data_IF_896458919588
#
_entry.id   IF_896458919588
#
_cell.length_a   1.000
_cell.length_b   1.000
_cell.length_c   1.000
_cell.angle_alpha   90.00
_cell.angle_beta   90.00
_cell.angle_gamma   90.00
#
_symmetry.space_group_name_H-M   'P 1'
#
loop_
_entity.id
_entity.type
_entity.pdbx_description
1 polymer ?
#
# COMPACT_ATOMS: atom_id res chain seq x y z
N UNK A 1 4.62 -19.33 0.04
CA UNK A 1 4.62 -17.82 0.08
C UNK A 1 5.60 -17.59 -1.48
N UNK A 2 4.42 -16.97 -2.28
CA UNK A 2 4.94 -16.75 -3.25
C UNK A 2 5.69 -15.48 -3.71
N UNK A 3 7.04 -15.77 -4.44
CA UNK A 3 7.65 -15.44 -4.66
C UNK A 3 7.46 -14.00 -5.60
N UNK A 4 7.70 -12.51 -5.38
CA UNK A 4 7.48 -11.61 -6.73
C UNK A 4 9.00 -10.81 -6.06
N UNK A 5 10.24 -10.79 -6.42
CA UNK A 5 11.22 -10.05 -6.86
C UNK A 5 11.85 -10.70 -8.16
N UNK A 6 12.72 -9.53 -8.39
CA UNK A 6 13.41 -9.65 -9.71
C UNK A 6 14.32 -10.94 -10.02
N UNK A 7 14.36 -11.62 -11.05
CA UNK A 7 14.79 -12.42 -11.03
C UNK A 7 16.32 -12.75 -10.74
N UNK A 8 17.12 -12.78 -10.28
CA UNK A 8 18.62 -13.03 -10.48
C UNK A 8 19.61 -12.27 -9.41
N UNK A 9 19.10 -12.03 -8.03
CA UNK A 9 19.86 -11.68 -7.22
C UNK A 9 20.57 -12.45 -6.23
N UNK A 10 21.61 -13.10 -5.73
CA UNK A 10 21.90 -13.94 -4.59
C UNK A 10 21.48 -13.18 -3.32
N UNK A 11 20.01 -13.69 -3.03
CA UNK A 11 19.52 -13.20 -1.67
C UNK A 11 18.43 -12.82 -1.37
N UNK A 12 17.54 -13.43 -1.57
CA UNK A 12 15.76 -12.36 -1.11
C UNK A 12 15.81 -11.36 -0.07
N UNK A 13 15.08 -10.30 -0.76
CA UNK A 13 14.83 -8.97 0.54
C UNK A 13 13.81 -9.97 1.34
N UNK A 14 14.42 -9.66 2.41
CA UNK A 14 13.44 -9.93 3.77
C UNK A 14 12.24 -9.12 4.36
N UNK A 15 11.34 -9.18 3.93
CA UNK A 15 10.58 -8.52 4.16
C UNK A 15 9.39 -8.87 5.49
N UNK A 16 10.01 -8.25 6.31
CA UNK A 16 9.27 -8.06 7.86
C UNK A 16 7.93 -7.52 8.11
N UNK A 17 6.88 -7.83 8.42
CA UNK A 17 5.83 -7.02 8.34
C UNK A 17 4.59 -7.86 9.39
N UNK A 18 4.02 -6.74 10.36
CA UNK A 18 3.02 -6.72 11.34
C UNK A 18 1.88 -7.22 10.49
N UNK A 19 0.81 -8.58 10.25
CA UNK A 19 0.06 -8.76 9.04
C UNK A 19 -1.40 -8.47 9.99
N UNK A 20 -2.05 -7.57 9.75
CA UNK A 20 -3.95 -7.40 10.64
C UNK A 20 -4.33 -8.30 10.34
N UNK A 21 -4.32 -8.17 8.71
CA UNK A 21 -5.60 -9.13 8.04
C UNK A 21 -5.18 -10.79 8.85
N UNK A 22 -4.22 -11.47 9.17
CA UNK A 22 -3.75 -12.90 9.68
C UNK A 22 -4.44 -12.09 11.62
N UNK A 23 -4.86 -11.44 12.13
CA UNK A 23 -5.56 -10.86 13.55
C UNK A 23 -6.74 -11.39 13.23
N UNK A 24 -7.52 -10.94 12.34
CA UNK A 24 -8.58 -9.96 11.71
C UNK A 24 -9.73 -11.72 11.32
N UNK A 25 -8.65 -12.31 10.76
CA UNK A 25 -9.35 -13.71 9.73
C UNK A 25 -9.09 -14.92 10.78
N UNK A 26 -8.17 -14.87 11.88
CA UNK A 26 -7.75 -15.65 13.10
C UNK A 26 -8.94 -15.86 13.93
N UNK A 27 -9.66 -14.32 14.42
CA UNK A 27 -10.43 -14.45 16.00
C UNK A 27 -11.72 -13.73 15.28
N UNK A 28 -11.84 -13.39 14.02
CA UNK A 28 -12.83 -12.76 13.64
C UNK A 28 -13.50 -12.90 12.39
N UNK A 29 -15.36 -13.02 12.33
CA UNK A 29 -15.79 -12.90 10.86
C UNK A 29 -15.41 -12.01 9.54
N UNK A 30 -15.42 -12.41 8.52
CA UNK A 30 -15.75 -11.51 7.56
C UNK A 30 -16.86 -10.06 8.07
N UNK A 31 -17.79 -10.68 8.71
CA UNK A 31 -19.31 -9.72 9.05
C UNK A 31 -18.82 -9.22 9.74
N UNK A 32 -17.69 -9.21 11.09
CA UNK A 32 -17.76 -8.36 11.76
C UNK A 32 -16.23 -7.34 11.77
N UNK A 33 -15.42 -8.04 10.75
CA UNK A 33 -14.20 -6.83 10.72
C UNK A 33 -14.18 -6.86 9.18
N UNK A 34 -15.36 -6.20 8.25
CA UNK A 34 -15.47 -6.39 6.65
C UNK A 34 -14.61 -5.63 5.98
N UNK A 35 -14.08 -4.69 6.55
CA UNK A 35 -12.59 -4.22 6.05
C UNK A 35 -11.47 -4.62 6.46
N UNK A 36 -10.49 -4.38 7.36
CA UNK A 36 -9.55 -5.00 7.48
C UNK A 36 -9.31 -6.42 7.55
N UNK A 37 -9.86 -7.36 7.63
CA UNK A 37 -9.72 -8.52 6.76
C UNK A 37 -9.67 -8.82 5.52
N UNK A 38 -9.63 -7.63 4.63
CA UNK A 38 -9.86 -7.90 3.15
C UNK A 38 -8.88 -6.71 2.52
N UNK A 39 -8.88 -5.72 3.19
CA UNK A 39 -8.12 -4.42 2.62
C UNK A 39 -7.03 -3.54 3.35
N UNK A 40 -6.54 -4.46 3.98
CA UNK A 40 -5.56 -4.22 4.67
C UNK A 40 -4.08 -4.21 4.17
N UNK A 41 -3.70 -3.10 3.75
CA UNK A 41 -2.35 -2.58 3.07
C UNK A 41 -1.30 -2.95 4.15
N UNK A 42 -0.44 -4.18 4.17
CA UNK A 42 0.52 -3.64 4.98
C UNK A 42 1.75 -2.96 4.52
N UNK A 43 1.86 -1.98 5.61
CA UNK A 43 3.12 -1.69 6.04
C UNK A 43 4.49 -2.21 6.65
N UNK A 44 5.33 -2.85 5.36
CA UNK A 44 6.45 -3.99 5.82
C UNK A 44 7.42 -3.21 5.66
N UNK A 45 8.42 -3.52 6.34
CA UNK A 45 10.20 -3.42 6.17
C UNK A 45 10.54 -4.39 5.29
N UNK A 46 10.93 -3.31 3.90
CA UNK A 46 11.98 -4.07 3.46
C UNK A 46 13.73 -4.28 3.30
N UNK A 47 14.02 -4.83 3.96
CA UNK A 47 15.94 -5.35 3.92
C UNK A 47 16.26 -6.14 3.32
N UNK A 48 17.47 -5.05 2.18
CA UNK A 48 18.19 -5.52 1.44
C UNK A 48 19.49 -6.37 1.58
N UNK A 49 19.78 -7.18 2.12
CA UNK A 49 21.18 -8.10 2.51
C UNK A 49 21.81 -8.44 1.35
N UNK A 50 23.04 -7.20 1.20
CA UNK A 50 23.72 -8.12 -0.01
C UNK A 50 23.50 -8.13 -1.18
N UNK A 51 22.26 -7.83 -1.86
CA UNK A 51 21.72 -7.72 -2.68
C UNK A 51 22.48 -7.59 -3.56
N UNK A 52 22.77 -8.05 -4.95
CA UNK A 52 23.28 -8.03 -6.42
C UNK A 52 22.11 -6.79 -7.48
N UNK A 53 22.13 -5.44 -7.93
CA UNK A 53 21.78 -5.11 -8.64
C UNK A 53 22.31 -5.01 -9.92
N UNK A 54 21.77 -5.95 -10.62
CA UNK A 54 21.91 -6.24 -12.55
C UNK A 54 22.19 -4.62 -12.87
N UNK A 55 23.16 -3.77 -13.86
CA UNK A 55 22.91 -2.87 -14.17
C UNK A 55 22.41 -2.08 -15.00
N UNK A 56 21.70 -3.16 -15.63
CA UNK A 56 20.34 -2.73 -16.55
C UNK A 56 19.15 -2.52 -15.41
N UNK A 57 19.28 -2.29 -14.23
CA UNK A 57 18.47 -2.26 -13.44
C UNK A 57 18.44 -0.86 -12.69
N UNK A 58 19.52 -0.35 -12.98
CA UNK A 58 20.13 1.12 -11.97
C UNK A 58 19.60 2.15 -13.13
N UNK A 59 18.59 2.90 -11.84
CA UNK A 59 18.40 4.61 -12.80
C UNK A 59 19.11 5.46 -12.43
N UNK A 60 19.78 5.77 -11.29
CA UNK A 60 20.45 6.81 -10.92
C UNK A 60 21.54 5.90 -10.09
N UNK A 61 22.51 6.51 -10.24
CA UNK A 61 23.64 5.48 -9.70
C UNK A 61 24.71 7.02 -9.22
N UNK A 62 25.24 7.16 -7.97
CA UNK A 62 25.77 8.23 -7.11
C UNK A 62 25.69 9.91 -7.76
N UNK A 63 24.52 9.92 -8.38
CA UNK A 63 24.16 11.20 -8.56
C UNK A 63 23.24 12.04 -8.02
N UNK A 64 24.16 12.15 -6.82
CA UNK A 64 23.53 13.55 -5.97
C UNK A 64 22.60 14.52 -6.25
N UNK A 65 22.88 15.32 -7.28
CA UNK A 65 21.84 16.33 -8.09
C UNK A 65 21.15 16.01 -8.59
N UNK A 66 21.52 14.85 -9.52
CA UNK A 66 20.48 14.19 -10.02
C UNK A 66 19.39 13.60 -9.37
N UNK A 67 19.60 12.74 -8.14
CA UNK A 67 18.45 12.45 -7.28
C UNK A 67 17.78 13.60 -6.62
N UNK A 68 18.16 14.80 -6.11
CA UNK A 68 17.70 16.04 -5.60
C UNK A 68 16.96 16.40 -6.43
N UNK A 69 17.43 16.31 -8.19
CA UNK A 69 15.83 17.27 -8.56
C UNK A 69 15.23 16.04 -9.42
N UNK A 70 15.13 14.65 -9.00
CA UNK A 70 14.50 13.80 -9.74
C UNK A 70 12.82 13.71 -9.31
N UNK A 71 12.59 14.31 -8.13
CA UNK A 71 11.06 13.97 -7.98
C UNK A 71 10.47 15.46 -8.81
N UNK A 72 11.18 16.17 -9.21
CA UNK A 72 10.27 17.79 -9.80
C UNK A 72 10.39 17.37 -11.31
N UNK A 73 11.30 16.42 -11.79
CA UNK A 73 11.95 16.35 -13.63
C UNK A 73 11.60 14.89 -13.65
N UNK A 74 11.02 13.68 -12.83
CA UNK A 74 10.82 12.73 -13.38
C UNK A 74 9.18 12.19 -13.38
N UNK A 75 8.49 13.61 -13.33
CA UNK A 75 6.78 13.49 -13.76
C UNK A 75 6.16 13.00 -12.37
N UNK A 76 6.88 11.78 -11.85
CA UNK A 76 6.32 11.00 -10.63
C UNK A 76 5.86 11.71 -9.46
N UNK A 77 6.19 12.77 -9.29
CA UNK A 77 5.54 13.60 -7.93
C UNK A 77 4.40 14.60 -8.63
N UNK A 78 4.15 14.98 -10.00
CA UNK A 78 3.21 15.27 -10.51
C UNK A 78 1.88 14.71 -10.93
N UNK A 79 2.48 13.47 -11.47
CA UNK A 79 1.61 12.42 -11.66
C UNK A 79 0.71 11.68 -10.19
N UNK A 80 1.69 11.24 -9.70
CA UNK A 80 0.81 9.74 -8.50
C UNK A 80 -0.34 10.33 -7.59
N UNK A 81 -0.32 11.98 -7.99
CA UNK A 81 -1.68 12.70 -6.99
C UNK A 81 -2.30 12.34 -7.49
N UNK A 82 -2.72 12.19 -8.90
CA UNK A 82 -3.67 12.05 -9.79
C UNK A 82 -4.40 10.90 -9.24
N UNK A 83 -3.72 9.62 -8.92
CA UNK A 83 -4.32 8.49 -8.56
C UNK A 83 -4.94 8.72 -7.59
N UNK A 84 -4.19 9.43 -6.37
CA UNK A 84 -4.44 9.47 -5.00
C UNK A 84 -5.33 10.26 -4.56
N UNK A 85 -5.95 10.97 -5.53
CA UNK A 85 -6.92 12.36 -5.15
C UNK A 85 -8.11 11.33 -5.78
N UNK A 86 -8.00 10.59 -6.81
CA UNK A 86 -9.36 9.72 -6.90
C UNK A 86 -9.49 8.34 -6.18
N UNK A 87 -8.57 8.22 -5.65
CA UNK A 87 -9.06 7.02 -4.49
C UNK A 87 -9.55 7.62 -3.38
N UNK A 88 -8.97 8.70 -3.26
CA UNK A 88 -9.14 9.09 -1.79
C UNK A 88 -11.09 9.64 -2.13
N UNK A 89 -11.36 10.41 -3.21
CA UNK A 89 -12.43 10.65 -3.53
C UNK A 89 -14.06 10.00 -2.95
N UNK A 90 -12.97 8.26 -3.64
CA UNK A 90 -14.15 7.30 -4.10
C UNK A 90 -14.15 6.58 -2.42
N UNK A 91 -13.10 7.10 -1.90
CA UNK A 91 -13.76 6.43 -0.20
C UNK A 91 -14.19 7.42 0.81
N UNK A 92 -14.14 8.73 0.58
CA UNK A 92 -14.82 9.66 0.90
C UNK A 92 -16.54 9.53 0.52
N UNK A 93 -16.73 9.16 -0.87
CA UNK A 93 -18.02 9.04 -1.03
C UNK A 93 -18.75 7.57 -0.55
N UNK A 94 -17.83 6.33 0.04
CA UNK A 94 -18.35 5.30 0.52
C UNK A 94 -18.23 5.66 1.86
N UNK A 95 -18.01 6.64 3.11
CA UNK A 95 -17.64 7.11 3.93
C UNK A 95 -19.40 7.77 4.21
N UNK A 96 -19.46 8.66 3.33
CA UNK A 96 -21.18 9.35 3.26
C UNK A 96 -22.16 8.62 3.03
N UNK A 97 -22.06 7.56 2.12
CA UNK A 97 -22.92 6.88 1.80
C UNK A 97 -23.25 5.62 3.00
N UNK A 98 -22.33 5.27 3.94
CA UNK A 98 -22.26 4.50 5.25
C UNK A 98 -22.87 5.16 6.05
N UNK A 99 -22.49 6.64 6.09
CA UNK A 99 -23.20 7.30 7.14
C UNK A 99 -24.55 7.70 7.39
N UNK A 100 -24.99 7.70 6.10
CA UNK A 100 -26.04 8.03 5.50
C UNK A 100 -27.22 7.09 6.10
N UNK A 101 -26.14 5.59 5.96
CA UNK A 101 -27.23 3.65 6.28
C UNK A 101 -27.36 4.35 7.38
N UNK A 102 -26.39 4.36 8.54
CA UNK A 102 -25.99 4.38 9.87
C UNK A 102 -27.42 5.22 10.59
N UNK A 103 -27.23 6.78 9.94
CA UNK A 103 -28.44 7.32 10.75
C UNK A 103 -29.82 7.07 10.09
N UNK A 104 -30.23 6.33 8.97
CA UNK A 104 -31.34 5.68 8.79
C UNK A 104 -31.54 4.58 9.82
N UNK A 105 -30.69 3.84 10.07
CA UNK A 105 -30.92 2.37 11.02
C UNK A 105 -31.20 3.16 12.40
N UNK A 106 -30.56 3.95 12.80
CA UNK A 106 -30.87 5.05 13.90
C UNK A 106 -32.01 5.11 13.90
N UNK A 107 -32.93 6.16 12.78
CA UNK A 107 -33.79 6.65 13.10
C UNK A 107 -34.89 5.60 13.26
N UNK A 108 -34.78 4.57 12.67
CA UNK A 108 -35.71 3.53 12.22
C UNK A 108 -35.93 2.67 13.85
N UNK A 109 -34.76 2.76 14.60
CA UNK A 109 -34.87 1.75 15.85
C UNK A 109 -35.20 2.63 16.80
N UNK A 110 -35.31 3.93 16.89
CA UNK A 110 -35.97 5.28 17.73
C UNK A 110 -37.85 5.27 17.51
#
# INVERSE_FOLDING_TARGET
MDNIGPAGSSGPPNICACIYENKASRYASHFDYPLSSRFHENEAILSLDKVSIPWQDVLIYKGKAKLARWSFVADFGRLYPLQTCSLFAVKLVLLVALSEQCMANYDASS
#
